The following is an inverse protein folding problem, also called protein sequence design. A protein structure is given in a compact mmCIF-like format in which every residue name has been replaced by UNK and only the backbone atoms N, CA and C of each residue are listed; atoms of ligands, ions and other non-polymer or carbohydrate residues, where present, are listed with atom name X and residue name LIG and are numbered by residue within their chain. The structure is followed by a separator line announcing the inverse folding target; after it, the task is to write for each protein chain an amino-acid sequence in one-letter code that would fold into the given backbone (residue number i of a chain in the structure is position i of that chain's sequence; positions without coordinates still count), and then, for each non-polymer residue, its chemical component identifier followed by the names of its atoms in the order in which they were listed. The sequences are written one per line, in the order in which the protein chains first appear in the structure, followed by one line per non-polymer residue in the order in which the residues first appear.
data_IF_645422640702
#
_entry.id   IF_645422640702
#
_cell.length_a   1.000
_cell.length_b   1.000
_cell.length_c   1.000
_cell.angle_alpha   90.00
_cell.angle_beta   90.00
_cell.angle_gamma   90.00
#
_symmetry.space_group_name_H-M   'P 1'
#
loop_
_entity.id
_entity.type
_entity.pdbx_description
1 polymer ?
#
# COMPACT_ATOMS: atom_id res chain seq x y z
N UNK A 1 -60.10 26.94 -0.14
CA UNK A 1 -59.07 26.25 0.44
C UNK A 1 -57.76 26.87 0.28
N UNK A 2 -57.61 27.60 1.32
CA UNK A 2 -56.47 28.74 1.46
C UNK A 2 -54.96 27.88 1.80
N UNK A 3 -54.44 27.29 0.95
CA UNK A 3 -53.20 26.79 1.44
C UNK A 3 -52.66 27.51 1.97
N UNK A 4 -52.19 27.49 3.57
CA UNK A 4 -51.47 28.47 4.61
C UNK A 4 -49.77 28.75 4.05
N UNK A 5 -49.51 29.64 3.29
CA UNK A 5 -48.04 29.97 2.94
C UNK A 5 -46.67 29.77 3.92
N UNK A 6 -47.38 29.79 5.21
CA UNK A 6 -46.63 29.94 6.18
C UNK A 6 -46.11 28.89 6.07
N UNK A 7 -46.76 27.32 6.56
CA UNK A 7 -46.47 25.89 6.29
C UNK A 7 -45.89 25.76 5.21
N UNK A 8 -46.00 26.27 3.68
CA UNK A 8 -45.25 25.83 2.59
C UNK A 8 -43.56 26.33 2.93
N UNK A 9 -43.56 27.88 3.53
CA UNK A 9 -42.25 28.44 3.85
C UNK A 9 -41.66 27.94 5.18
N UNK A 10 -42.18 27.45 6.06
CA UNK A 10 -41.62 26.89 7.14
C UNK A 10 -40.81 25.02 6.62
N UNK A 11 -41.39 24.68 5.68
CA UNK A 11 -41.34 23.25 5.26
C UNK A 11 -39.96 23.01 4.31
N UNK A 12 -40.12 24.21 3.47
CA UNK A 12 -39.16 24.44 2.97
C UNK A 12 -38.02 25.45 3.55
N UNK A 13 -38.06 25.84 3.99
CA UNK A 13 -36.72 26.34 5.64
C UNK A 13 -36.28 24.89 5.64
N UNK A 14 -37.13 24.39 6.24
CA UNK A 14 -36.12 22.89 7.13
C UNK A 14 -35.48 22.00 6.44
N UNK A 15 -36.21 21.89 4.98
CA UNK A 15 -35.41 21.10 3.99
C UNK A 15 -34.20 21.39 3.69
N UNK A 16 -34.23 23.20 3.79
CA UNK A 16 -32.71 23.58 2.69
C UNK A 16 -31.86 23.49 4.42
N UNK A 17 -32.51 23.78 5.33
CA UNK A 17 -31.94 23.47 6.76
C UNK A 17 -30.98 21.85 6.85
N UNK A 18 -31.94 20.94 6.53
CA UNK A 18 -31.15 19.48 5.83
C UNK A 18 -30.23 19.07 5.42
N UNK A 19 -31.10 19.68 4.27
CA UNK A 19 -29.95 19.38 2.85
C UNK A 19 -28.38 20.34 3.16
N UNK A 20 -28.67 21.61 3.82
CA UNK A 20 -27.43 22.38 4.04
C UNK A 20 -26.50 21.58 5.76
N UNK A 21 -27.11 20.79 6.16
CA UNK A 21 -26.74 19.97 6.87
C UNK A 21 -26.12 18.62 6.56
N UNK A 22 -26.56 18.03 5.61
CA UNK A 22 -25.45 16.89 4.48
C UNK A 22 -24.70 17.28 3.64
N UNK A 23 -25.02 19.08 3.18
CA UNK A 23 -23.86 19.12 2.37
C UNK A 23 -22.45 19.94 3.44
N UNK A 24 -22.86 20.07 4.50
CA UNK A 24 -21.98 20.07 4.99
C UNK A 24 -21.29 18.65 6.19
N UNK A 25 -21.83 17.94 6.13
CA UNK A 25 -21.19 16.11 6.63
C UNK A 25 -20.99 15.83 5.16
N UNK A 26 -20.69 16.36 4.14
CA UNK A 26 -20.15 15.70 2.76
C UNK A 26 -18.89 16.64 2.76
N UNK A 27 -18.74 17.99 3.15
CA UNK A 27 -17.61 18.58 3.14
C UNK A 27 -16.92 18.20 4.42
N UNK A 28 -17.40 17.91 5.60
CA UNK A 28 -16.47 17.11 6.44
C UNK A 28 -15.91 15.55 6.43
N UNK A 29 -16.73 14.85 5.35
CA UNK A 29 -16.20 13.69 4.72
C UNK A 29 -15.28 13.84 3.99
N UNK A 30 -14.93 15.10 3.36
CA UNK A 30 -13.68 15.40 2.42
C UNK A 30 -12.28 15.69 3.32
N UNK A 31 -12.53 16.26 3.90
CA UNK A 31 -11.18 16.63 5.22
C UNK A 31 -10.32 15.75 5.40
N UNK A 32 -10.87 14.16 5.87
CA UNK A 32 -9.72 13.07 6.26
C UNK A 32 -9.53 12.70 5.14
N UNK A 33 -10.00 12.79 4.35
CA UNK A 33 -10.03 11.67 2.67
C UNK A 33 -8.36 12.87 2.32
N UNK A 34 -8.61 14.04 2.34
CA UNK A 34 -7.87 14.89 1.23
C UNK A 34 -6.68 14.80 2.83
N UNK A 35 -6.19 14.67 3.87
CA UNK A 35 -5.33 14.75 4.65
C UNK A 35 -4.74 13.46 4.25
N UNK A 36 -5.79 12.55 4.46
CA UNK A 36 -4.68 11.19 3.53
C UNK A 36 -3.50 11.50 2.50
N UNK A 37 -4.85 11.46 1.17
CA UNK A 37 -3.91 11.21 -0.01
C UNK A 37 -2.69 12.92 0.50
N UNK A 38 -2.72 13.90 1.24
CA UNK A 38 -1.82 14.52 1.27
C UNK A 38 -0.74 13.87 1.98
N UNK A 39 -0.49 13.26 3.14
CA UNK A 39 0.08 11.95 4.07
C UNK A 39 1.15 11.19 2.93
N UNK A 40 -0.34 10.52 2.09
CA UNK A 40 0.77 9.53 0.99
C UNK A 40 1.61 10.01 -0.01
N UNK A 41 1.07 11.07 -0.70
CA UNK A 41 1.72 11.65 -1.34
C UNK A 41 2.74 11.96 -0.74
N UNK A 42 3.11 12.66 0.48
CA UNK A 42 4.08 13.20 1.25
C UNK A 42 5.22 11.84 0.94
N UNK A 43 4.67 10.94 1.94
CA UNK A 43 5.34 9.50 2.14
C UNK A 43 5.72 9.11 0.68
N UNK A 44 5.36 9.19 -0.40
CA UNK A 44 5.98 8.68 -1.13
C UNK A 44 7.18 9.28 -2.22
N UNK A 45 6.85 11.31 -1.88
CA UNK A 45 8.28 11.77 -1.92
C UNK A 45 9.12 11.30 -0.86
N UNK A 46 9.22 11.16 0.06
CA UNK A 46 10.23 10.49 0.78
C UNK A 46 10.61 9.44 0.48
N UNK A 47 9.70 8.35 0.11
CA UNK A 47 10.40 6.83 -0.75
C UNK A 47 11.69 7.27 -1.65
N UNK A 48 10.49 8.26 -2.39
CA UNK A 48 11.69 8.40 -4.02
C UNK A 48 13.14 8.84 -3.75
N UNK A 49 13.07 9.49 -2.11
CA UNK A 49 14.49 10.29 -1.52
C UNK A 49 15.55 9.04 -1.28
N UNK A 50 14.63 8.96 -0.48
CA UNK A 50 14.82 7.64 0.47
C UNK A 50 16.13 6.75 -0.16
N UNK A 51 15.26 6.27 -1.32
CA UNK A 51 15.77 5.03 -2.16
C UNK A 51 17.09 5.64 -2.98
N UNK A 52 17.24 6.43 -3.42
CA UNK A 52 18.16 7.09 -4.14
C UNK A 52 19.19 7.28 -2.98
N UNK A 53 19.36 7.84 -1.97
CA UNK A 53 20.09 7.94 -0.30
C UNK A 53 20.88 6.69 -0.59
N UNK A 54 19.61 5.99 -0.26
CA UNK A 54 20.01 4.35 0.52
C UNK A 54 20.93 3.82 -0.49
N UNK A 55 20.26 3.85 -2.00
CA UNK A 55 21.20 3.52 -3.14
C UNK A 55 22.93 3.79 -3.44
N UNK A 56 22.63 5.20 -3.14
CA UNK A 56 24.01 5.63 -3.10
C UNK A 56 24.65 5.22 -2.44
N UNK A 57 24.75 5.10 -1.00
CA UNK A 57 24.87 5.04 0.30
C UNK A 57 25.90 3.32 0.02
N UNK A 58 25.05 2.54 -0.55
CA UNK A 58 25.01 1.04 -0.89
C UNK A 58 26.81 1.16 -1.65
N UNK A 59 26.34 1.74 -2.83
CA UNK A 59 27.64 2.19 -3.87
C UNK A 59 28.84 3.07 -3.63
N UNK A 60 28.32 3.15 -2.40
CA UNK A 60 29.74 4.37 -1.70
C UNK A 60 29.75 5.63 -2.76
N UNK A 61 28.78 6.17 -3.15
CA UNK A 61 28.73 7.16 -3.80
C UNK A 61 27.62 8.17 -3.12
N UNK A 62 27.72 9.77 -3.05
CA UNK A 62 26.86 10.47 -2.83
C UNK A 62 25.40 10.93 -3.71
N UNK A 63 23.78 10.71 -2.95
CA UNK A 63 23.00 10.93 -3.93
C UNK A 63 23.14 12.61 -3.90
N UNK A 64 21.11 12.69 -4.45
CA UNK A 64 21.03 14.22 -5.12
C UNK A 64 21.35 15.15 -4.02
N UNK A 65 22.18 15.86 -4.39
CA UNK A 65 22.36 17.36 -2.95
C UNK A 65 22.30 18.56 -3.60
N UNK A 66 22.06 18.96 -4.93
CA UNK A 66 21.78 20.17 -4.89
C UNK A 66 20.69 20.76 -5.12
N UNK A 67 19.86 19.89 -5.27
CA UNK A 67 18.23 20.35 -5.49
C UNK A 67 17.98 20.16 -4.01
N UNK A 68 18.07 21.23 -3.24
CA UNK A 68 17.80 22.04 -2.40
C UNK A 68 18.58 21.20 -0.99
N UNK A 69 17.85 21.61 0.28
CA UNK A 69 19.09 20.42 1.24
C UNK A 69 18.97 19.25 1.00
N UNK A 70 20.45 18.83 1.39
CA UNK A 70 20.27 17.52 0.83
C UNK A 70 19.64 16.66 0.09
N UNK A 71 19.55 17.29 -1.08
CA UNK A 71 18.39 16.88 -2.42
C UNK A 71 17.03 16.53 -2.17
N UNK A 72 16.50 16.80 -1.13
CA UNK A 72 14.95 16.66 -0.75
C UNK A 72 14.01 17.08 -1.47
N UNK A 73 14.51 18.16 -2.36
CA UNK A 73 12.94 18.64 -3.07
C UNK A 73 13.38 17.94 -4.81
N UNK A 74 14.43 16.89 -4.97
CA UNK A 74 14.90 16.16 -6.08
C UNK A 74 12.95 15.79 -6.49
N UNK A 75 12.44 14.61 -5.43
CA UNK A 75 11.35 13.78 -5.76
C UNK A 75 10.32 14.50 -6.18
N UNK A 76 10.30 16.10 -5.71
CA UNK A 76 9.21 16.88 -6.61
C UNK A 76 9.56 17.75 -7.35
N UNK A 77 10.96 17.79 -7.68
CA UNK A 77 11.73 18.25 -9.24
C UNK A 77 11.08 17.57 -10.30
N UNK A 78 11.22 15.78 -10.07
CA UNK A 78 10.98 15.12 -11.09
C UNK A 78 9.64 14.73 -11.33
N UNK A 79 8.79 15.02 -10.17
CA UNK A 79 7.02 14.73 -10.61
C UNK A 79 6.88 16.20 -11.32
N UNK A 80 7.33 17.41 -11.31
CA UNK A 80 6.96 18.64 -11.42
C UNK A 80 7.50 18.17 -13.19
N UNK A 81 8.90 17.69 -13.14
CA UNK A 81 8.83 17.43 -14.80
C UNK A 81 8.53 16.55 -15.71
N UNK A 82 7.77 15.47 -14.82
CA UNK A 82 7.07 14.69 -15.78
C UNK A 82 5.67 15.13 -16.22
N UNK A 83 4.79 16.25 -15.35
CA UNK A 83 3.73 16.50 -15.56
C UNK A 83 3.96 17.95 -16.34
N UNK A 84 4.68 18.64 -16.97
CA UNK A 84 5.14 19.55 -17.56
C UNK A 84 6.15 18.86 -19.06
N UNK A 85 6.08 17.60 -19.14
CA UNK A 85 6.66 16.72 -20.22
C UNK A 85 5.54 16.33 -21.20
N UNK A 86 5.74 16.75 -22.43
CA UNK A 86 4.73 16.19 -23.45
C UNK A 86 4.57 14.76 -23.56
N UNK A 87 2.87 14.18 -23.78
CA UNK A 87 2.55 12.84 -23.39
C UNK A 87 2.28 12.61 -24.88
N UNK A 88 3.20 11.78 -25.11
CA UNK A 88 3.37 10.85 -26.85
C UNK A 88 2.19 9.84 -26.44
N UNK A 89 1.49 9.79 -27.57
CA UNK A 89 0.69 8.57 -27.62
C UNK A 89 0.85 7.72 -29.11
N UNK A 90 0.81 6.30 -28.96
CA UNK A 90 1.38 5.45 -30.02
C UNK A 90 0.32 5.81 -31.30
N UNK A 91 0.55 6.10 -32.65
CA UNK A 91 -0.36 5.82 -33.56
C UNK A 91 -1.07 5.01 -33.83
N UNK A 92 -0.63 2.93 -33.60
CA UNK A 92 -1.35 2.09 -34.10
C UNK A 92 -1.99 1.71 -32.09
N UNK A 93 -1.59 2.17 -31.64
CA UNK A 93 -2.39 1.82 -30.18
C UNK A 93 -3.37 1.82 -30.61
N UNK A 94 -4.03 1.53 -29.06
CA UNK A 94 -5.93 1.67 -28.67
C UNK A 94 -5.99 2.40 -27.68
N UNK A 95 -6.01 3.94 -27.91
CA UNK A 95 -5.90 5.13 -27.17
C UNK A 95 -6.79 5.14 -25.86
N UNK A 96 -8.02 3.85 -25.85
CA UNK A 96 -8.49 4.02 -24.48
C UNK A 96 -7.70 3.42 -23.92
N UNK A 97 -7.13 1.80 -24.18
CA UNK A 97 -6.93 1.38 -23.03
C UNK A 97 -5.57 2.02 -22.65
N UNK A 98 -4.55 2.75 -23.28
CA UNK A 98 -3.39 3.09 -23.62
C UNK A 98 -3.74 4.54 -22.28
N UNK A 99 -4.78 5.18 -22.34
CA UNK A 99 -4.87 6.15 -21.18
C UNK A 99 -5.23 5.84 -19.97
N UNK A 100 -6.57 4.64 -20.15
CA UNK A 100 -7.23 3.71 -18.96
C UNK A 100 -6.30 3.09 -17.98
N UNK A 101 -5.20 2.53 -18.71
CA UNK A 101 -4.53 1.19 -18.27
C UNK A 101 -3.79 1.71 -16.78
N UNK A 102 -2.58 2.83 -16.77
CA UNK A 102 -2.40 3.11 -15.80
C UNK A 102 -3.36 3.94 -14.63
N UNK A 103 -4.31 4.36 -14.97
CA UNK A 103 -5.17 4.61 -13.84
C UNK A 103 -5.91 4.39 -13.36
N UNK A 104 -6.10 2.94 -14.07
CA UNK A 104 -6.54 1.96 -12.93
C UNK A 104 -6.01 1.54 -11.90
N UNK A 105 -4.02 0.67 -12.23
CA UNK A 105 -3.66 0.16 -11.37
C UNK A 105 -3.21 1.34 -10.22
N UNK A 106 -3.35 3.19 -10.35
CA UNK A 106 -2.99 3.75 -9.38
C UNK A 106 -4.11 3.68 -8.41
N UNK A 107 -5.47 3.92 -9.03
CA UNK A 107 -6.87 3.91 -8.14
C UNK A 107 -6.96 2.45 -7.43
N UNK A 108 -6.53 1.88 -8.19
CA UNK A 108 -6.78 0.42 -7.14
C UNK A 108 -5.60 0.38 -6.03
N UNK A 109 -4.85 1.00 -5.94
CA UNK A 109 -3.86 1.16 -4.82
C UNK A 109 -4.29 2.12 -4.12
N UNK A 110 -4.80 2.95 -4.48
CA UNK A 110 -4.76 4.28 -3.63
C UNK A 110 -6.42 3.70 -2.60
N UNK A 111 -7.32 3.11 -3.47
CA UNK A 111 -8.34 2.77 -2.77
C UNK A 111 -8.00 1.56 -1.63
N UNK A 112 -6.64 0.81 -1.68
CA UNK A 112 -6.28 0.21 -0.50
C UNK A 112 -6.11 0.62 0.79
N UNK A 113 -5.63 2.05 0.67
CA UNK A 113 -5.63 2.85 1.94
C UNK A 113 -6.60 3.23 2.81
N UNK A 114 -8.10 2.54 2.31
CA UNK A 114 -9.04 2.93 2.92
C UNK A 114 -9.09 2.38 4.62
N UNK A 115 -8.12 0.93 4.66
CA UNK A 115 -8.76 -0.20 5.69
C UNK A 115 -7.40 0.51 6.28
N UNK A 116 -6.53 0.75 6.17
CA UNK A 116 -4.99 1.00 7.03
C UNK A 116 -5.46 2.02 7.98
N UNK A 117 -4.84 1.36 9.37
CA UNK A 117 -4.42 2.13 10.37
C UNK A 117 -3.18 2.93 10.71
N UNK A 118 -3.53 3.88 11.13
CA UNK A 118 -2.59 4.94 10.87
C UNK A 118 -2.34 4.76 12.54
N UNK A 119 -3.44 5.44 13.26
CA UNK A 119 -2.95 5.47 15.01
C UNK A 119 -4.47 4.85 15.33
N UNK A 120 -4.66 5.29 17.24
CA UNK A 120 -5.62 4.91 17.55
C UNK A 120 -6.99 5.38 17.21
N UNK A 121 -7.61 4.78 17.20
CA UNK A 121 -8.94 5.33 15.60
C UNK A 121 -8.96 6.24 14.56
N UNK A 122 -7.77 6.50 14.11
CA UNK A 122 -7.13 6.80 12.95
C UNK A 122 -7.27 5.87 11.74
N UNK A 123 -8.32 5.49 11.55
CA UNK A 123 -8.69 4.45 9.71
C UNK A 123 -9.90 5.53 9.31
N UNK A 124 -9.61 5.13 8.04
CA UNK A 124 -10.78 6.43 7.27
C UNK A 124 -12.03 5.07 7.12
N UNK A 125 -11.91 4.02 7.38
CA UNK A 125 -13.26 3.11 7.34
C UNK A 125 -12.53 1.61 7.95
N UNK A 126 -12.80 2.05 9.44
CA UNK A 126 -12.95 0.23 9.63
C UNK A 126 -14.02 -0.80 9.20
N UNK A 127 -13.83 -1.53 8.57
CA UNK A 127 -14.64 -3.02 7.99
C UNK A 127 -14.36 -3.93 8.57
N UNK A 128 -15.32 -4.71 8.86
CA UNK A 128 -14.80 -6.26 9.41
C UNK A 128 -14.21 -7.00 8.30
N UNK A 129 -14.42 -6.86 6.88
CA UNK A 129 -13.68 -7.52 5.85
C UNK A 129 -12.60 -6.84 5.70
N UNK A 130 -11.90 -5.98 6.35
CA UNK A 130 -11.07 -4.80 6.30
C UNK A 130 -9.82 -5.73 4.70
N UNK A 131 -9.19 -6.61 5.47
CA UNK A 131 -7.86 -7.36 5.15
C UNK A 131 -8.10 -7.80 3.55
N UNK A 132 -9.44 -8.90 3.42
CA UNK A 132 -10.01 -9.32 2.42
C UNK A 132 -10.13 -8.29 1.35
N UNK A 133 -10.61 -6.80 1.75
CA UNK A 133 -11.19 -5.55 0.61
C UNK A 133 -9.48 -5.26 0.15
N UNK A 134 -8.53 -5.19 0.84
CA UNK A 134 -7.00 -5.14 -0.09
C UNK A 134 -6.61 -5.90 -0.48
N UNK A 135 -7.22 -7.60 -0.44
CA UNK A 135 -6.40 -8.57 -1.44
C UNK A 135 -7.28 -8.53 -2.00
N UNK A 136 -8.70 -7.81 -2.35
CA UNK A 136 -9.91 -7.83 -3.82
C UNK A 136 -9.26 -7.17 -4.53
N UNK A 137 -8.67 -5.59 -3.80
CA UNK A 137 -8.44 -4.59 -4.34
C UNK A 137 -7.21 -4.46 -5.44
N UNK A 138 -6.13 -5.60 -4.38
CA UNK A 138 -4.97 -5.55 -5.10
C UNK A 138 -5.06 -6.22 -6.66
N UNK A 139 -5.55 -7.59 -6.41
CA UNK A 139 -6.58 -8.35 -7.82
C UNK A 139 -6.90 -7.58 -8.99
N UNK A 140 -7.26 -6.12 -8.77
CA UNK A 140 -7.26 -5.71 -10.01
C UNK A 140 -6.14 -4.90 -11.02
N UNK A 141 -4.96 -4.56 -10.12
CA UNK A 141 -3.57 -4.31 -10.30
C UNK A 141 -3.11 -4.67 -12.08
N UNK A 142 -3.18 -6.30 -11.76
CA UNK A 142 -2.59 -7.12 -12.75
C UNK A 142 -3.65 -6.67 -14.18
N UNK A 143 -4.84 -6.28 -14.38
CA UNK A 143 -5.88 -5.73 -15.17
C UNK A 143 -5.36 -4.49 -15.98
N UNK A 144 -4.87 -3.28 -15.01
CA UNK A 144 -4.15 -2.43 -15.36
C UNK A 144 -3.09 -2.76 -16.18
N UNK A 145 -2.33 -3.37 -16.01
CA UNK A 145 -0.70 -3.63 -16.24
C UNK A 145 -1.16 -4.79 -17.69
N UNK A 146 -2.26 -5.38 -18.23
CA UNK A 146 -2.61 -5.83 -18.83
C UNK A 146 -2.86 -4.83 -20.15
N UNK A 147 -3.86 -4.00 -19.54
CA UNK A 147 -4.53 -3.41 -20.41
C UNK A 147 -3.51 -2.46 -21.02
N UNK A 148 -2.35 -1.90 -20.05
CA UNK A 148 -1.27 -0.84 -20.52
C UNK A 148 -0.20 -1.37 -21.99
N UNK A 149 -0.01 -2.65 -21.39
CA UNK A 149 0.78 -3.31 -22.19
C UNK A 149 0.04 -3.82 -23.61
N UNK A 150 -1.32 -4.36 -23.77
CA UNK A 150 -2.11 -4.39 -25.28
C UNK A 150 -2.70 -2.88 -25.68
N UNK A 151 -2.49 -2.25 -25.17
CA UNK A 151 -2.81 -0.70 -25.53
C UNK A 151 -1.88 -0.17 -26.29
N UNK A 152 -0.61 -0.03 -25.89
CA UNK A 152 0.63 0.17 -26.75
C UNK A 152 0.81 -0.38 -27.60
N UNK A 153 0.44 -1.68 -28.68
CA UNK A 153 0.29 -2.15 -29.60
C UNK A 153 1.77 -2.41 -30.35
N UNK A 154 2.48 -2.97 -29.06
CA UNK A 154 4.49 -2.91 -29.55
C UNK A 154 4.04 -4.56 -29.22
N UNK A 155 4.67 -5.73 -29.74
CA UNK A 155 4.81 -6.65 -29.01
C UNK A 155 5.59 -7.13 -27.91
N UNK A 156 6.93 -6.22 -27.91
CA UNK A 156 7.63 -6.54 -26.36
C UNK A 156 6.76 -5.98 -25.27
N UNK A 157 5.92 -4.98 -25.64
CA UNK A 157 5.50 -4.00 -24.39
C UNK A 157 4.18 -5.48 -23.61
N UNK A 158 3.78 -5.55 -24.98
CA UNK A 158 2.50 -6.38 -24.89
C UNK A 158 2.87 -8.52 -24.23
N UNK A 159 4.04 -8.33 -24.27
CA UNK A 159 4.80 -9.79 -23.99
C UNK A 159 5.12 -9.06 -22.19
N UNK A 160 5.84 -8.15 -22.16
CA UNK A 160 6.15 -7.51 -20.62
C UNK A 160 4.91 -7.20 -19.98
N UNK A 161 3.91 -6.64 -20.33
CA UNK A 161 2.32 -6.96 -19.74
C UNK A 161 2.23 -8.32 -18.92
N UNK A 162 1.87 -9.73 -19.89
CA UNK A 162 1.27 -10.83 -19.92
C UNK A 162 2.26 -11.29 -18.85
N UNK A 163 4.09 -11.12 -18.74
CA UNK A 163 4.62 -11.49 -17.54
C UNK A 163 4.40 -10.59 -16.64
N UNK A 164 4.39 -9.11 -16.14
CA UNK A 164 3.67 -8.93 -15.21
C UNK A 164 2.27 -9.30 -14.03
N UNK A 165 1.59 -9.54 -14.94
CA UNK A 165 -0.01 -10.18 -14.78
C UNK A 165 0.43 -11.38 -14.13
N UNK A 166 0.89 -12.35 -14.97
CA UNK A 166 1.42 -13.69 -14.57
C UNK A 166 2.14 -13.85 -12.96
N UNK A 167 3.29 -12.82 -13.11
CA UNK A 167 3.90 -12.72 -12.10
C UNK A 167 3.08 -12.26 -10.43
N UNK A 168 1.97 -10.62 -10.82
CA UNK A 168 1.22 -10.26 -9.74
C UNK A 168 0.23 -11.60 -8.92
N UNK A 169 -0.60 -12.12 -10.33
CA UNK A 169 -1.33 -13.03 -9.59
C UNK A 169 -0.65 -14.42 -9.06
N UNK A 170 0.52 -14.61 -9.50
CA UNK A 170 1.35 -16.27 -8.62
C UNK A 170 1.83 -15.52 -7.30
N UNK A 171 2.30 -14.46 -7.02
CA UNK A 171 2.14 -14.06 -5.80
C UNK A 171 0.93 -13.80 -4.66
N UNK A 172 0.17 -13.03 -5.73
CA UNK A 172 -1.06 -13.07 -4.67
C UNK A 172 -1.87 -13.98 -3.99
N UNK A 173 -1.45 -15.23 -4.45
CA UNK A 173 -2.05 -16.69 -3.75
C UNK A 173 -1.25 -17.21 -2.78
N UNK A 174 0.29 -17.21 -2.47
CA UNK A 174 0.94 -17.42 -1.24
C UNK A 174 0.47 -15.99 -0.16
N UNK A 175 0.30 -14.72 -0.58
CA UNK A 175 0.47 -13.92 0.46
C UNK A 175 -1.00 -13.89 1.28
N UNK A 176 -2.07 -14.39 0.26
CA UNK A 176 -3.60 -14.93 0.86
C UNK A 176 -3.87 -15.27 1.77
N UNK A 177 -2.89 -16.71 1.26
CA UNK A 177 -2.59 -17.48 2.23
C UNK A 177 -2.27 -17.08 3.86
N UNK A 178 -1.14 -16.25 3.91
CA UNK A 178 -0.61 -16.05 5.28
C UNK A 178 -1.48 -15.33 5.87
N UNK A 179 -2.13 -14.30 4.75
CA UNK A 179 -3.36 -13.26 5.83
C UNK A 179 -4.11 -14.39 6.77
N UNK A 180 -4.46 -14.88 5.47
CA UNK A 180 -5.66 -16.19 6.23
C UNK A 180 -5.45 -17.21 7.59
N UNK A 181 -4.26 -16.89 7.87
CA UNK A 181 -3.50 -17.68 8.66
C UNK A 181 -3.77 -16.67 9.95
N UNK A 182 -3.22 -15.44 9.36
CA UNK A 182 -3.35 -14.61 10.84
C UNK A 182 -4.56 -14.04 11.31
N UNK A 183 -5.55 -13.71 9.76
CA UNK A 183 -6.95 -13.23 10.30
C UNK A 183 -7.32 -14.60 11.42
N UNK A 184 -7.14 -15.89 11.02
CA UNK A 184 -7.49 -16.71 12.41
C UNK A 184 -6.46 -16.55 13.14
N UNK A 185 -5.83 -16.27 14.04
CA UNK A 185 -5.11 -16.36 15.07
C UNK A 185 -5.53 -14.93 15.93
N UNK A 186 -6.19 -13.94 14.54
CA UNK A 186 -7.01 -12.42 15.94
C UNK A 186 -8.21 -12.40 16.01
N UNK A 187 -9.08 -14.13 15.15
CA UNK A 187 -10.30 -14.46 15.59
C UNK A 187 -11.20 -13.19 14.69
N UNK A 188 -10.59 -12.18 13.67
CA UNK A 188 -11.64 -11.52 13.11
C UNK A 188 -10.63 -10.85 11.56
N UNK A 189 -11.32 -10.37 10.76
CA UNK A 189 -10.49 -9.32 9.29
C UNK A 189 -10.59 -8.45 9.36
N UNK A 190 -11.15 -7.64 10.37
CA UNK A 190 -10.45 -6.04 10.58
C UNK A 190 -9.05 -5.65 10.68
N UNK A 191 -8.43 -4.19 10.66
CA UNK A 191 -7.16 -4.42 10.81
C UNK A 191 -6.78 -4.00 11.74
N UNK A 192 -7.92 -3.28 13.04
CA UNK A 192 -8.01 -2.73 13.86
C UNK A 192 -8.28 -3.66 15.28
N UNK A 193 -8.62 -4.84 14.92
CA UNK A 193 -8.64 -6.06 15.92
C UNK A 193 -7.30 -6.98 15.97
N UNK A 194 -7.13 -6.87 14.62
CA UNK A 194 -5.66 -7.39 14.41
C UNK A 194 -4.70 -7.32 15.06
N UNK A 195 -4.50 -5.24 15.33
CA UNK A 195 -3.73 -4.73 16.35
C UNK A 195 -4.02 -4.80 17.98
N UNK A 196 -5.36 -5.11 17.79
CA UNK A 196 -5.79 -5.11 19.36
C UNK A 196 -5.24 -6.33 19.77
N UNK A 197 -5.81 -7.52 18.97
CA UNK A 197 -5.39 -9.10 19.32
C UNK A 197 -3.88 -8.79 19.38
N UNK A 198 -2.74 -8.19 18.99
CA UNK A 198 -1.23 -8.82 19.27
C UNK A 198 -1.02 -7.52 20.10
N UNK A 199 -1.65 -6.27 20.78
CA UNK A 199 -1.87 -5.32 21.88
C UNK A 199 -1.58 -5.90 23.28
N UNK A 200 -2.28 -7.32 23.41
CA UNK A 200 -2.55 -8.09 24.66
C UNK A 200 -1.25 -8.25 25.45
N UNK A 201 -0.26 -8.56 24.74
CA UNK A 201 0.84 -9.42 25.09
C UNK A 201 2.08 -8.57 25.04
N UNK A 202 1.97 -6.91 24.16
CA UNK A 202 2.68 -6.11 24.09
C UNK A 202 4.02 -6.68 23.03
N UNK A 203 4.82 -6.87 23.15
CA UNK A 203 6.32 -7.33 22.35
C UNK A 203 6.38 -8.62 22.20
N UNK A 204 5.71 -9.65 23.13
CA UNK A 204 5.74 -11.18 23.12
C UNK A 204 4.49 -11.38 21.94
N UNK A 205 3.49 -10.45 22.20
CA UNK A 205 2.07 -10.78 21.25
C UNK A 205 2.01 -10.56 19.91
N UNK A 206 3.18 -9.79 19.66
CA UNK A 206 3.62 -9.68 17.55
C UNK A 206 3.34 -10.89 17.12
N UNK A 207 2.59 -11.08 15.81
CA UNK A 207 2.62 -11.94 15.06
C UNK A 207 3.89 -12.87 14.58
N UNK A 208 5.20 -11.83 14.24
CA UNK A 208 6.14 -12.47 14.08
C UNK A 208 6.62 -13.41 14.83
N UNK A 209 6.64 -13.45 15.60
CA UNK A 209 7.09 -14.64 16.75
C UNK A 209 6.15 -16.12 16.89
N UNK A 210 4.55 -15.44 16.79
CA UNK A 210 3.99 -16.72 16.53
C UNK A 210 3.73 -17.43 14.92
N UNK A 211 4.03 -16.58 13.72
CA UNK A 211 4.13 -16.80 12.54
C UNK A 211 5.51 -16.73 11.86
N UNK A 212 6.82 -16.88 12.46
CA UNK A 212 7.66 -16.41 11.50
C UNK A 212 7.98 -17.05 9.94
N UNK A 213 7.43 -17.86 9.92
CA UNK A 213 7.21 -19.06 8.41
C UNK A 213 6.38 -18.00 7.20
N UNK A 214 4.69 -17.67 8.21
CA UNK A 214 4.10 -17.06 7.26
C UNK A 214 4.89 -15.35 7.26
N UNK A 215 5.24 -15.30 7.98
CA UNK A 215 6.25 -13.92 7.76
C UNK A 215 7.20 -13.17 6.61
N UNK A 216 7.85 -14.54 6.67
CA UNK A 216 8.86 -14.75 5.57
C UNK A 216 8.19 -15.02 4.00
N UNK A 217 7.11 -15.89 4.20
CA UNK A 217 6.39 -15.81 2.68
C UNK A 217 5.37 -14.68 2.63
N UNK A 218 4.81 -14.27 3.13
CA UNK A 218 4.34 -12.65 3.14
C UNK A 218 5.76 -11.48 2.78
N UNK A 219 6.41 -11.26 3.54
CA UNK A 219 7.86 -10.59 3.15
C UNK A 219 8.09 -10.93 1.36
N UNK A 220 8.53 -11.97 1.22
CA UNK A 220 8.68 -12.09 -0.04
C UNK A 220 8.16 -11.93 -1.23
N UNK A 221 6.92 -12.67 -0.94
CA UNK A 221 5.37 -12.55 -1.85
C UNK A 221 4.91 -11.44 -2.20
N UNK A 222 4.43 -10.19 -1.10
CA UNK A 222 4.52 -8.75 -1.25
C UNK A 222 5.73 -7.59 -1.97
N UNK A 223 7.22 -8.31 -1.68
CA UNK A 223 8.33 -8.10 -2.66
C UNK A 223 8.01 -8.29 -4.45
N UNK A 224 7.59 -9.63 -4.42
CA UNK A 224 7.46 -10.07 -5.82
C UNK A 224 6.20 -8.97 -6.41
N UNK A 225 5.08 -8.97 -5.59
CA UNK A 225 3.82 -7.88 -6.45
C UNK A 225 4.11 -6.49 -6.30
N UNK A 226 5.15 -6.29 -5.66
CA UNK A 226 5.71 -4.57 -5.88
C UNK A 226 6.70 -4.24 -6.96
N UNK A 227 6.60 -5.65 -8.03
CA UNK A 227 7.85 -5.57 -8.94
C UNK A 227 9.01 -5.14 -8.70
N UNK A 228 9.73 -5.39 -7.95
CA UNK A 228 11.22 -5.05 -7.35
C UNK A 228 12.14 -5.72 -7.42
N UNK A 229 13.45 -5.19 -7.69
CA UNK A 229 14.66 -6.40 -7.87
C UNK A 229 14.86 -7.32 -6.27
N UNK A 230 14.85 -8.15 -5.98
CA UNK A 230 15.05 -9.10 -7.63
C UNK A 230 14.35 -10.17 -8.34
N UNK A 231 12.98 -9.55 -8.10
CA UNK A 231 11.52 -9.91 -8.89
C UNK A 231 10.63 -8.92 -9.81
N UNK A 232 12.22 -7.80 -10.33
CA UNK A 232 11.45 -7.15 -11.02
C UNK A 232 11.98 -7.86 -12.38
N UNK A 233 10.99 -8.27 -12.90
CA UNK A 233 11.04 -8.83 -14.39
C UNK A 233 10.36 -8.27 -15.60
N UNK A 234 9.24 -7.69 -15.39
CA UNK A 234 8.26 -6.63 -16.07
C UNK A 234 9.04 -5.82 -16.51
N UNK A 235 9.78 -5.11 -15.83
CA UNK A 235 10.99 -4.00 -16.61
C UNK A 235 12.19 -4.24 -16.85
N UNK A 236 12.67 -5.24 -17.08
CA UNK A 236 13.56 -5.88 -17.78
C UNK A 236 14.35 -4.93 -18.87
N UNK A 237 15.34 -4.36 -18.68
CA UNK A 237 16.09 -3.53 -19.92
C UNK A 237 17.06 -4.53 -20.34
N UNK A 238 16.99 -5.88 -20.21
CA UNK A 238 18.23 -6.80 -21.32
C UNK A 238 17.00 -7.67 -21.71
N UNK A 239 16.12 -7.92 -21.88
CA UNK A 239 15.10 -8.79 -22.49
C UNK A 239 13.66 -7.82 -23.10
N UNK A 240 12.82 -6.62 -22.45
CA UNK A 240 11.85 -6.04 -23.03
C UNK A 240 12.08 -4.20 -23.08
N UNK A 241 13.31 -4.25 -23.22
CA UNK A 241 13.97 -2.66 -23.08
C UNK A 241 13.13 -1.86 -21.56
N UNK A 242 11.84 -1.89 -21.61
CA UNK A 242 11.11 -1.38 -20.15
C UNK A 242 9.53 -2.24 -19.88
N UNK A 243 9.68 -2.82 -20.58
CA UNK A 243 8.14 -3.69 -20.65
C UNK A 243 7.22 -3.21 -20.99
N UNK A 244 6.12 -3.14 -20.06
CA UNK A 244 4.94 -2.33 -20.64
C UNK A 244 4.74 -0.87 -20.64
N UNK A 245 5.91 -1.05 -20.11
CA UNK A 245 6.03 0.85 -19.84
C UNK A 245 6.74 1.78 -20.90
N UNK A 246 7.77 0.98 -22.04
CA UNK A 246 8.27 1.64 -22.87
C UNK A 246 7.53 2.09 -23.90
N UNK A 247 6.39 2.44 -24.39
CA UNK A 247 5.72 3.24 -24.92
C UNK A 247 5.14 4.24 -24.49
N UNK A 248 5.57 4.76 -22.95
CA UNK A 248 4.62 5.58 -22.34
C UNK A 248 5.87 6.62 -22.08
N UNK A 249 4.74 8.26 -21.74
CA UNK A 249 5.81 9.58 -21.67
C UNK A 249 4.87 10.21 -20.89
N UNK A 250 5.70 11.40 -20.17
CA UNK A 250 4.87 12.16 -19.65
C UNK A 250 4.42 12.01 -18.42
N UNK A 251 3.52 12.50 -18.41
CA UNK A 251 2.40 12.15 -16.68
C UNK A 251 2.51 10.19 -16.46
N UNK A 252 1.66 9.89 -17.49
CA UNK A 252 1.09 8.26 -17.59
C UNK A 252 2.62 7.50 -17.39
N UNK A 253 3.85 8.54 -18.10
CA UNK A 253 5.18 7.13 -17.34
C UNK A 253 5.05 7.32 -15.40
N UNK A 254 5.28 8.72 -15.44
CA UNK A 254 5.20 9.14 -14.18
C UNK A 254 4.03 8.36 -12.62
N UNK A 255 3.15 8.34 -13.60
CA UNK A 255 1.51 7.50 -12.93
C UNK A 255 2.44 6.11 -12.31
N UNK A 256 3.00 4.65 -13.05
CA UNK A 256 3.23 3.68 -13.20
C UNK A 256 4.76 4.00 -11.94
N UNK A 257 5.03 4.81 -12.00
CA UNK A 257 6.37 4.84 -10.97
C UNK A 257 6.12 5.11 -9.75
N UNK A 258 4.65 6.39 -9.63
CA UNK A 258 3.72 6.68 -8.55
C UNK A 258 3.14 5.22 -8.46
N UNK A 259 2.43 3.96 -9.15
CA UNK A 259 1.91 3.36 -8.54
C UNK A 259 2.60 2.25 -7.90
N UNK A 260 4.19 2.08 -8.41
CA UNK A 260 4.72 0.98 -7.67
C UNK A 260 5.62 1.55 -6.55
N UNK A 261 5.86 2.55 -6.35
CA UNK A 261 5.92 3.56 -4.71
C UNK A 261 4.95 3.46 -4.09
N UNK A 262 3.61 3.80 -4.26
CA UNK A 262 2.38 3.52 -3.69
C UNK A 262 2.49 1.98 -3.23
N UNK A 263 2.57 0.91 -4.14
CA UNK A 263 2.34 -0.41 -3.81
C UNK A 263 2.97 -0.82 -3.03
N UNK A 264 5.03 -0.19 -2.97
CA UNK A 264 5.67 -0.24 -2.02
C UNK A 264 5.50 0.38 -0.35
N UNK A 265 4.60 1.46 -0.62
CA UNK A 265 4.44 1.69 0.42
C UNK A 265 3.08 1.00 1.41
N UNK A 266 2.01 0.66 0.73
CA UNK A 266 1.15 -0.50 1.23
C UNK A 266 1.56 -1.58 1.51
N UNK A 267 2.10 -2.23 0.96
CA UNK A 267 2.76 -3.24 1.68
C UNK A 267 3.53 -3.22 2.68
N UNK A 268 4.36 -2.66 2.74
CA UNK A 268 5.66 -2.41 3.99
C UNK A 268 4.30 -2.02 5.29
N UNK A 269 3.46 -1.19 4.93
CA UNK A 269 2.57 -0.91 6.20
C UNK A 269 1.19 -2.37 6.42
N UNK A 270 1.09 -3.22 5.74
CA UNK A 270 0.71 -4.66 5.55
C UNK A 270 1.17 -5.18 6.56
N UNK A 271 3.37 -5.13 6.42
CA UNK A 271 3.62 -6.03 6.72
C UNK A 271 3.51 -5.77 8.59
N UNK A 272 3.23 -4.05 9.07
CA UNK A 272 3.81 -3.22 9.83
C UNK A 272 2.17 -3.72 11.00
N UNK A 273 1.20 -3.72 10.44
CA UNK A 273 0.02 -4.33 11.00
C UNK A 273 -0.02 -5.66 11.02
N UNK A 274 -0.11 -6.36 9.91
CA UNK A 274 -0.48 -7.74 9.87
C UNK A 274 0.60 -8.43 11.00
N UNK A 275 2.26 -8.40 10.95
CA UNK A 275 3.44 -8.77 12.06
C UNK A 275 3.69 -8.35 13.19
N UNK A 276 4.08 -7.00 13.12
CA UNK A 276 4.71 -5.90 14.37
C UNK A 276 3.62 -5.11 15.20
N UNK A 277 2.00 -5.63 15.32
CA UNK A 277 1.17 -4.49 16.12
C UNK A 277 1.11 -3.51 15.83
N UNK A 278 1.46 -2.78 14.48
CA UNK A 278 0.86 -1.17 13.76
C UNK A 278 1.61 -0.15 15.09
N UNK A 279 0.30 0.15 15.90
CA UNK A 279 0.33 1.63 16.59
C UNK A 279 0.97 1.22 17.65
N UNK A 280 1.07 -0.17 18.41
CA UNK A 280 1.28 -0.42 19.75
C UNK A 280 2.89 -0.45 19.54
N UNK A 281 2.88 0.29 21.35
CA UNK A 281 4.59 0.72 21.23
C UNK A 281 4.98 0.02 22.76
N UNK A 282 5.70 -0.78 23.36
CA UNK A 282 6.00 -1.34 24.42
C UNK A 282 6.32 -0.34 25.27
N UNK A 283 5.43 0.65 25.69
CA UNK A 283 5.12 1.62 26.85
C UNK A 283 3.98 1.05 27.53
N UNK A 284 3.81 0.71 28.91
CA UNK A 284 2.35 0.17 29.31
C UNK A 284 1.41 1.03 29.13
N UNK A 285 0.83 1.35 28.14
CA UNK A 285 -0.52 2.05 27.30
C UNK A 285 -1.52 2.12 29.26
N UNK A 286 -1.27 1.07 29.92
CA UNK A 286 -2.23 1.34 31.25
C UNK A 286 -1.30 2.10 32.64
N UNK A 287 -0.37 2.09 32.57
CA UNK A 287 0.27 3.28 33.12
C UNK A 287 0.59 4.34 33.28
N UNK A 288 0.51 4.67 31.91
CA UNK A 288 1.10 6.08 31.71
C UNK A 288 -0.63 7.17 31.31
N UNK A 289 -1.63 6.63 30.94
CA UNK A 289 -2.94 7.33 30.93
C UNK A 289 -3.54 7.55 32.47
N UNK A 290 -3.11 6.82 33.42
CA UNK A 290 -3.42 7.08 34.99
C UNK A 290 -2.67 7.66 35.47
N UNK A 291 -1.20 7.60 35.29
CA UNK A 291 0.13 9.14 35.62
C UNK A 291 -0.52 10.27 35.25
N UNK A 292 -0.53 10.75 34.18
CA UNK A 292 -1.10 12.33 33.63
C UNK A 292 -2.35 12.44 33.60
N UNK A 293 -2.98 12.99 33.79
CA UNK A 293 -4.49 12.93 34.13
C UNK A 293 -5.09 13.79 32.72
N UNK A 294 -5.99 13.74 32.28
CA UNK A 294 -7.40 14.16 30.97
C UNK A 294 -6.76 15.38 30.14
N UNK A 295 -5.89 15.67 30.13
CA UNK A 295 -5.30 16.83 29.06
C UNK A 295 -6.26 16.00 27.86
N UNK A 296 -6.41 17.17 26.86
CA UNK A 296 -7.08 17.08 25.85
C UNK A 296 -5.62 17.05 24.83
N UNK A 297 -4.47 18.00 25.28
CA UNK A 297 -2.89 17.67 25.07
C UNK A 297 -2.30 16.36 24.40
N UNK A 298 -2.71 15.51 26.10
CA UNK A 298 -2.04 14.67 25.57
C UNK A 298 -3.09 13.38 24.94
N UNK A 299 -4.04 13.65 24.88
CA UNK A 299 -4.66 12.72 23.90
C UNK A 299 -3.63 12.85 22.26
N UNK A 300 -3.93 14.48 22.16
CA UNK A 300 -2.92 14.44 20.74
C UNK A 300 -1.73 14.14 20.68
N UNK A 301 -1.43 14.57 21.73
CA UNK A 301 0.27 13.55 22.15
C UNK A 301 0.35 12.27 21.74
N UNK A 302 -0.35 11.41 21.96
CA UNK A 302 -0.80 10.11 21.70
C UNK A 302 -1.23 9.75 20.37
N UNK A 303 -1.59 10.49 19.67
CA UNK A 303 -1.87 10.34 18.30
C UNK A 303 -0.97 10.37 17.15
N UNK A 304 -0.14 11.36 17.61
CA UNK A 304 0.86 12.04 17.10
C UNK A 304 2.07 10.52 17.18
N UNK A 305 2.13 10.23 18.61
CA UNK A 305 3.23 9.06 18.72
C UNK A 305 2.93 8.24 18.04
N UNK A 306 1.75 7.42 18.28
CA UNK A 306 0.83 6.22 17.20
C UNK A 306 1.33 6.26 15.95
N UNK A 307 1.12 7.51 15.09
CA UNK A 307 1.47 7.89 14.07
C UNK A 307 2.68 7.73 13.22
N UNK A 308 3.81 8.26 14.48
CA UNK A 308 4.81 8.46 13.82
C UNK A 308 5.70 6.99 14.44
N UNK A 309 5.30 6.04 15.46
CA UNK A 309 5.56 4.71 15.68
C UNK A 309 4.90 3.42 14.73
N UNK A 310 3.89 4.02 13.92
CA UNK A 310 3.47 2.84 12.19
C UNK A 310 4.11 3.35 11.31
N UNK A 311 4.53 4.34 11.44
CA UNK A 311 5.23 5.18 10.49
C UNK A 311 6.89 4.62 10.09
N UNK A 312 7.08 5.04 11.58
CA UNK A 312 8.53 4.20 11.76
C UNK A 312 9.06 2.96 11.98
N UNK A 313 7.80 1.98 12.22
CA UNK A 313 8.33 0.63 11.84
C UNK A 313 7.82 0.53 9.96
N UNK A 314 7.32 1.09 9.57
CA UNK A 314 7.00 0.99 8.13
C UNK A 314 7.97 1.39 6.89
N UNK A 315 8.60 2.11 7.59
CA UNK A 315 9.89 2.84 7.33
C UNK A 315 11.44 1.49 7.58
N UNK A 316 11.52 1.52 8.62
CA UNK A 316 12.31 -0.06 8.53
C UNK A 316 11.94 -1.06 7.34
N UNK A 317 10.32 -1.06 7.69
CA UNK A 317 10.68 -2.49 5.79
C UNK A 317 10.59 -2.25 4.94
N UNK A 318 10.28 -0.82 4.22
CA UNK A 318 11.08 0.22 3.17
C UNK A 318 12.70 -0.48 2.96
N UNK A 319 13.45 -0.09 3.96
CA UNK A 319 14.92 0.01 3.97
C UNK A 319 15.16 -1.69 3.11
N UNK A 320 14.03 -2.99 3.66
CA UNK A 320 14.65 -4.36 3.53
C UNK A 320 14.81 -4.48 1.50
N UNK A 321 13.09 -4.18 0.96
CA UNK A 321 13.04 -4.00 -0.27
C UNK A 321 14.37 -3.12 -1.13
N UNK A 322 14.47 -2.06 -0.51
CA UNK A 322 15.47 -0.70 -0.73
C UNK A 322 17.00 -1.58 -1.09
N UNK A 323 17.16 -2.28 0.14
CA UNK A 323 18.43 -2.92 0.16
C UNK A 323 18.64 -4.35 -0.52
N UNK A 324 17.59 -4.77 -0.36
CA UNK A 324 17.95 -6.13 -1.34
C UNK A 324 17.62 -6.21 -3.10
N UNK A 325 17.37 -4.95 -3.26
CA UNK A 325 17.49 -4.04 -4.52
C UNK A 325 18.82 -4.41 -5.08
N UNK A 326 19.57 -3.88 -4.31
CA UNK A 326 21.06 -3.82 -4.45
C UNK A 326 22.30 -5.12 -3.98
N UNK A 327 21.36 -6.14 -3.20
CA UNK A 327 22.74 -7.43 -2.83
C UNK A 327 21.87 -8.43 -3.49
N UNK A 328 20.60 -8.39 -3.94
CA UNK A 328 20.77 -10.13 -4.26
C UNK A 328 20.60 -9.26 -6.30
N UNK A 329 20.98 -10.57 -6.88
CA UNK A 329 21.04 -10.84 -8.18
C UNK A 329 19.90 -10.72 -9.07
N UNK A 330 19.17 -10.51 -9.66
CA UNK A 330 18.28 -10.54 -10.68
C UNK A 330 17.83 -11.83 -10.89
N UNK A 331 16.28 -12.83 -10.64
CA UNK A 331 16.15 -14.00 -10.97
C UNK A 331 15.52 -14.08 -12.75
N UNK A 332 15.59 -15.00 -13.15
CA UNK A 332 14.69 -15.41 -14.21
C UNK A 332 13.14 -15.38 -13.68
N UNK A 333 12.30 -15.46 -15.09
CA UNK A 333 10.91 -15.59 -14.58
C UNK A 333 10.45 -17.14 -14.47
N UNK A 334 11.16 -18.35 -15.77
CA UNK A 334 11.20 -19.29 -15.00
C UNK A 334 11.61 -19.79 -13.07
N UNK A 335 12.21 -19.50 -12.93
CA UNK A 335 12.96 -19.65 -11.30
C UNK A 335 11.76 -19.12 -10.39
N UNK A 336 11.70 -17.79 -10.72
CA UNK A 336 10.22 -16.79 -10.27
C UNK A 336 9.21 -17.61 -10.08
N UNK A 337 8.40 -17.60 -11.19
CA UNK A 337 7.51 -18.93 -10.90
C UNK A 337 7.45 -19.92 -10.39
N UNK A 338 9.01 -20.63 -10.48
CA UNK A 338 8.60 -22.05 -9.51
C UNK A 338 9.12 -21.75 -8.00
N UNK A 339 9.63 -20.77 -7.98
CA UNK A 339 9.44 -20.24 -6.68
C UNK A 339 8.32 -19.83 -5.76
N UNK A 340 7.66 -19.32 -6.40
CA UNK A 340 5.90 -18.84 -6.25
C UNK A 340 5.12 -20.50 -5.91
N UNK A 341 4.99 -21.32 -7.39
CA UNK A 341 4.53 -22.23 -7.25
C UNK A 341 4.95 -23.33 -6.21
N UNK A 342 6.15 -23.84 -6.50
CA UNK A 342 6.74 -24.60 -5.82
C UNK A 342 6.93 -24.82 -4.12
N UNK A 343 7.53 -23.29 -3.56
CA UNK A 343 8.06 -23.31 -2.91
C UNK A 343 7.29 -22.46 -1.84
N UNK A 344 6.89 -21.41 -2.41
CA UNK A 344 5.85 -20.40 -1.69
C UNK A 344 4.76 -20.98 -1.22
N UNK A 345 3.88 -21.41 -1.77
CA UNK A 345 2.26 -22.04 -1.95
C UNK A 345 1.94 -23.28 -1.12
N UNK A 346 3.11 -24.19 -1.10
CA UNK A 346 2.99 -25.65 -0.59
C UNK A 346 3.58 -24.87 1.13
N UNK A 347 4.41 -24.16 1.56
CA UNK A 347 4.72 -23.43 3.02
C UNK A 347 3.94 -22.43 3.40
N UNK A 348 3.34 -21.70 2.52
CA UNK A 348 2.10 -21.14 2.71
C UNK A 348 0.74 -22.00 3.32
N UNK A 349 0.54 -23.20 2.89
CA UNK A 349 -0.74 -23.79 3.08
C UNK A 349 -0.19 -24.82 4.76
N UNK A 350 0.82 -25.27 4.79
CA UNK A 350 1.57 -26.00 5.80
C UNK A 350 1.89 -24.83 7.01
N UNK A 351 1.76 -23.81 6.71
CA UNK A 351 1.75 -22.79 7.83
C UNK A 351 0.03 -22.34 8.56
N UNK A 352 -0.52 -22.09 7.59
CA UNK A 352 -2.08 -22.26 7.55
C UNK A 352 -2.35 -23.73 8.34
N UNK A 353 -1.61 -24.76 8.15
CA UNK A 353 -2.60 -26.08 8.60
C UNK A 353 -1.76 -26.24 10.24
N UNK A 354 -0.63 -25.85 10.57
CA UNK A 354 0.23 -25.45 11.44
C UNK A 354 -0.43 -24.93 12.55
N UNK A 355 -1.30 -23.71 12.20
CA UNK A 355 -1.50 -22.30 12.93
C UNK A 355 -3.30 -22.93 13.35
N UNK A 356 -3.83 -23.57 12.56
CA UNK A 356 -5.16 -23.99 12.78
C UNK A 356 -5.28 -25.28 13.82
N UNK A 357 -4.01 -26.53 13.67
CA UNK A 357 -4.31 -27.49 14.73
C UNK A 357 -3.58 -26.69 15.86
N UNK A 358 -2.40 -25.91 16.03
CA UNK A 358 -2.35 -24.68 17.59
C UNK A 358 -3.38 -24.52 17.62
N UNK A 359 -4.06 -23.92 17.12
CA UNK A 359 -5.73 -22.69 17.66
C UNK A 359 -6.27 -23.94 18.31
N UNK A 360 -6.66 -25.17 17.65
CA UNK A 360 -7.79 -26.17 17.73
C UNK A 360 -7.08 -26.44 19.20
N UNK A 361 -6.18 -26.62 19.28
CA UNK A 361 -5.27 -27.25 21.04
C UNK A 361 -5.82 -25.98 22.04
N UNK A 362 -5.27 -24.79 21.56
CA UNK A 362 -5.72 -23.99 22.67
C UNK A 362 -7.28 -23.79 22.99
N UNK A 363 -8.26 -24.34 22.17
CA UNK A 363 -9.90 -23.88 22.51
C UNK A 363 -10.05 -24.88 23.33
#
# INVERSE_FOLDING_TARGET
MIIDTTEVQTINSFYKLESLKEVYGLVWIFVPILTLVLGITMGVLVIVWLERKISAAIHQRIGPEYTGPLGILQALADGTKLLLKEDLLPSRGNIRLFRVGPSIAVISILLSYLVIPFGYHLVLADLSIGIFLWIAISSIVPIGLLMSGYGSNNKYSFSGGLRAAAQSISYEIPLTICVLAISLLSNSSSTVDIIEAQSKYGFGGWNLWRQPIGFLVFLMSSLAECERLPFDLPEAEEELVAGYQTEYSGIKYGLFYLASYLNLLVSSLFVTILYLGGWNFYIPYISITELFGINKMFRIFVIVISIFITLAKAYLFLFIPITTRWTLPRMRMDQLLNLGWKFLLPISLGNLLLTTSSQLVSL
#
